data_IF_834455222428
#
_entry.id   IF_834455222428
#
_cell.length_a   1.000
_cell.length_b   1.000
_cell.length_c   1.000
_cell.angle_alpha   90.00
_cell.angle_beta   90.00
_cell.angle_gamma   90.00
#
_symmetry.space_group_name_H-M   'P 1'
#
loop_
_entity.id
_entity.type
_entity.pdbx_description
1 polymer ?
#
# COMPACT_ATOMS: atom_id res chain seq x y z
N UNK A 1 22.52 -53.74 10.06
CA UNK A 1 21.14 -52.90 10.79
C UNK A 1 22.36 -51.91 11.56
N UNK A 2 22.71 -50.49 10.77
CA UNK A 2 23.34 -49.47 11.29
C UNK A 2 22.49 -48.54 11.37
N UNK A 3 22.91 -47.61 12.57
CA UNK A 3 21.82 -46.99 13.15
C UNK A 3 22.60 -45.20 12.74
N UNK A 4 21.89 -44.55 12.69
CA UNK A 4 22.83 -43.21 12.29
C UNK A 4 22.80 -42.08 13.20
N UNK A 5 23.95 -42.42 13.74
CA UNK A 5 24.49 -40.98 14.88
C UNK A 5 24.19 -39.64 14.16
N UNK A 6 23.18 -38.86 14.88
CA UNK A 6 22.62 -37.54 14.34
C UNK A 6 24.10 -36.24 15.17
N UNK A 7 24.07 -35.94 14.76
CA UNK A 7 25.84 -34.82 14.96
C UNK A 7 24.63 -33.37 15.22
N UNK A 8 24.51 -32.95 16.95
CA UNK A 8 24.04 -31.96 17.62
C UNK A 8 25.28 -30.62 17.12
N UNK A 9 24.74 -29.58 16.09
CA UNK A 9 25.54 -28.65 15.94
C UNK A 9 24.63 -27.52 16.70
N UNK A 10 25.61 -26.95 17.89
CA UNK A 10 25.14 -26.07 18.63
C UNK A 10 25.50 -24.18 18.27
N UNK A 11 24.41 -24.19 17.59
CA UNK A 11 24.52 -22.85 17.46
C UNK A 11 25.31 -21.68 18.41
N UNK A 12 26.14 -20.88 18.12
CA UNK A 12 26.31 -19.85 18.95
C UNK A 12 25.49 -17.85 19.55
N UNK A 13 24.94 -18.17 20.92
CA UNK A 13 24.29 -17.34 21.31
C UNK A 13 24.89 -16.82 21.11
N UNK A 14 24.14 -15.17 20.21
CA UNK A 14 24.10 -13.62 19.81
C UNK A 14 23.90 -13.24 21.06
N UNK A 15 24.83 -12.44 21.74
CA UNK A 15 24.90 -11.28 22.71
C UNK A 15 24.00 -10.08 21.89
N UNK A 16 23.14 -9.57 22.21
CA UNK A 16 21.89 -7.93 22.24
C UNK A 16 23.06 -7.11 22.93
N UNK A 17 23.43 -6.35 22.17
CA UNK A 17 23.85 -5.08 22.02
C UNK A 17 22.74 -4.39 22.79
N UNK A 18 22.79 -3.44 23.77
CA UNK A 18 21.85 -2.87 24.65
C UNK A 18 22.00 -1.35 23.31
N UNK A 19 21.10 -0.77 22.51
CA UNK A 19 21.14 1.00 22.15
C UNK A 19 20.77 2.02 23.25
N UNK A 20 21.76 2.87 23.15
CA UNK A 20 20.96 3.81 23.91
C UNK A 20 20.08 4.41 23.82
N UNK A 21 19.25 4.71 24.61
CA UNK A 21 18.01 5.24 25.22
C UNK A 21 18.57 7.03 24.42
N UNK A 22 17.83 7.29 23.39
CA UNK A 22 17.23 8.88 22.92
C UNK A 22 16.15 9.28 23.26
N UNK A 23 15.99 9.66 24.55
CA UNK A 23 15.11 10.55 25.13
C UNK A 23 15.61 11.77 24.82
N UNK A 24 15.25 13.11 24.41
CA UNK A 24 15.92 14.66 24.63
C UNK A 24 14.75 15.08 23.82
N UNK A 25 13.29 16.11 24.36
CA UNK A 25 12.92 17.16 24.00
C UNK A 25 13.31 17.51 23.08
N UNK A 26 12.65 17.91 21.66
CA UNK A 26 13.03 19.14 21.14
C UNK A 26 12.38 20.29 21.26
N UNK A 27 13.10 21.26 22.12
CA UNK A 27 12.47 22.69 22.24
C UNK A 27 12.09 23.20 21.10
N UNK A 28 11.07 23.11 20.43
CA UNK A 28 10.33 24.12 19.30
C UNK A 28 9.89 25.75 20.47
N UNK A 29 11.47 26.64 19.61
CA UNK A 29 10.91 28.10 19.96
C UNK A 29 9.78 28.73 19.24
N UNK A 30 8.44 29.23 19.66
CA UNK A 30 8.03 29.95 18.35
C UNK A 30 8.42 31.49 18.60
N UNK A 31 8.87 31.80 17.72
CA UNK A 31 9.01 33.56 17.30
C UNK A 31 7.34 33.96 17.58
N UNK A 32 6.80 34.35 17.62
CA UNK A 32 5.81 35.38 17.51
C UNK A 32 5.85 36.80 17.00
N UNK A 33 5.50 37.02 15.80
CA UNK A 33 5.84 38.48 15.18
C UNK A 33 4.48 39.07 15.19
N UNK A 34 4.31 40.35 15.85
CA UNK A 34 3.10 41.10 15.71
C UNK A 34 3.38 41.98 14.78
N UNK A 35 2.46 42.38 13.47
CA UNK A 35 2.67 43.93 13.11
C UNK A 35 1.55 43.75 12.28
N UNK A 36 0.79 44.91 12.79
CA UNK A 36 -0.64 45.92 12.27
C UNK A 36 -0.16 46.60 11.08
N UNK A 37 -0.77 46.65 10.23
CA UNK A 37 -1.18 48.13 9.78
C UNK A 37 -2.37 47.99 9.34
N UNK A 38 -2.91 48.63 8.65
CA UNK A 38 -3.93 49.19 7.82
C UNK A 38 -3.85 50.86 7.06
N UNK A 39 -4.38 50.39 5.85
CA UNK A 39 -4.74 51.38 5.14
C UNK A 39 -3.96 52.27 3.79
N UNK A 40 -4.79 52.09 2.41
CA UNK A 40 -4.54 53.10 1.50
C UNK A 40 -4.68 52.44 0.09
N UNK A 41 -5.52 52.44 -0.73
CA UNK A 41 -5.39 52.25 -1.79
C UNK A 41 -5.04 53.18 -2.42
N UNK A 42 -4.40 53.74 -4.05
CA UNK A 42 -5.25 52.86 -5.56
C UNK A 42 -3.85 52.78 -6.77
N UNK A 43 -5.10 51.84 -7.68
CA UNK A 43 -4.78 52.38 -8.38
C UNK A 43 -3.33 52.98 -9.40
N UNK A 44 -2.56 51.90 -10.07
CA UNK A 44 -2.02 52.42 -11.39
C UNK A 44 -1.48 51.38 -11.97
N UNK A 45 -1.81 51.01 -13.40
CA UNK A 45 -2.36 49.62 -14.14
C UNK A 45 -1.03 50.25 -15.16
N UNK A 46 0.62 49.88 -15.09
CA UNK A 46 1.33 49.99 -15.83
C UNK A 46 1.52 48.81 -16.56
N UNK A 47 1.78 48.78 -17.99
CA UNK A 47 1.72 47.54 -18.75
C UNK A 47 3.13 47.29 -19.04
N UNK A 48 4.24 46.94 -18.03
CA UNK A 48 5.28 46.28 -18.55
C UNK A 48 5.24 45.17 -19.35
N UNK A 49 5.48 45.20 -20.94
CA UNK A 49 5.71 44.15 -21.59
C UNK A 49 7.24 43.96 -21.85
N UNK A 50 7.62 43.32 -20.56
CA UNK A 50 9.03 42.16 -20.52
C UNK A 50 8.79 41.47 -21.38
N UNK A 51 9.97 41.92 -22.18
CA UNK A 51 10.00 41.00 -23.22
C UNK A 51 10.48 39.50 -22.49
N UNK A 52 10.75 38.51 -22.54
CA UNK A 52 12.27 37.98 -21.43
C UNK A 52 13.55 37.91 -22.00
N UNK A 53 13.96 38.14 -21.35
CA UNK A 53 15.62 38.40 -21.53
C UNK A 53 15.94 36.80 -21.78
N UNK A 54 16.11 36.14 -22.52
CA UNK A 54 17.24 34.81 -23.07
C UNK A 54 18.22 34.78 -22.15
N UNK A 55 18.21 35.09 -20.85
CA UNK A 55 19.23 34.17 -19.97
C UNK A 55 19.29 32.94 -21.04
N UNK A 56 21.01 32.99 -21.66
CA UNK A 56 21.27 31.63 -21.53
C UNK A 56 21.77 30.92 -20.73
N UNK A 57 20.85 29.76 -20.03
CA UNK A 57 20.62 29.34 -19.35
C UNK A 57 22.61 28.32 -19.84
N UNK A 58 22.99 28.49 -18.62
CA UNK A 58 24.32 28.18 -18.58
C UNK A 58 24.20 27.12 -17.89
N UNK A 59 24.09 25.98 -19.20
CA UNK A 59 23.53 24.42 -18.62
C UNK A 59 25.22 23.86 -17.79
N UNK A 60 24.96 24.23 -16.60
CA UNK A 60 26.51 23.29 -16.01
C UNK A 60 27.01 22.27 -16.08
N UNK A 61 26.04 21.29 -17.55
CA UNK A 61 26.88 20.15 -17.72
C UNK A 61 27.80 19.96 -18.38
N UNK A 62 28.72 19.07 -18.58
CA UNK A 62 29.66 18.92 -19.36
C UNK A 62 29.22 18.24 -20.91
N UNK A 63 29.72 18.97 -22.14
CA UNK A 63 29.24 18.71 -23.08
C UNK A 63 28.97 17.00 -23.20
N UNK A 64 29.39 15.96 -22.77
CA UNK A 64 29.13 14.63 -23.08
C UNK A 64 27.90 14.10 -22.23
N UNK A 65 27.66 15.10 -21.18
CA UNK A 65 25.81 14.24 -20.28
C UNK A 65 25.09 15.69 -20.78
N UNK A 66 25.27 16.39 -22.21
CA UNK A 66 23.85 16.86 -22.58
C UNK A 66 23.30 16.14 -23.26
N UNK A 67 23.23 14.76 -23.64
CA UNK A 67 22.42 13.80 -24.43
C UNK A 67 21.06 13.66 -23.35
N UNK A 68 21.25 14.10 -22.20
CA UNK A 68 20.81 13.22 -20.83
C UNK A 68 19.21 14.44 -20.83
N UNK A 69 19.58 15.75 -21.16
CA UNK A 69 18.68 16.28 -21.23
C UNK A 69 17.87 17.00 -22.92
N UNK A 70 18.41 16.54 -24.05
CA UNK A 70 18.24 17.07 -24.84
C UNK A 70 17.10 15.27 -25.58
N UNK A 71 17.22 14.48 -25.08
CA UNK A 71 16.57 13.34 -25.22
C UNK A 71 15.13 12.76 -23.96
N UNK A 72 15.28 13.78 -22.89
CA UNK A 72 14.59 13.86 -21.62
C UNK A 72 12.94 14.54 -22.21
N UNK A 73 12.51 14.15 -23.08
CA UNK A 73 10.67 15.00 -22.80
C UNK A 73 10.44 14.56 -21.08
N UNK A 74 10.62 15.49 -20.14
CA UNK A 74 10.16 15.31 -18.81
C UNK A 74 8.50 15.02 -19.13
N UNK A 75 8.51 13.83 -19.06
CA UNK A 75 6.96 13.15 -18.86
C UNK A 75 6.53 13.86 -17.69
N UNK A 76 5.91 14.65 -18.14
CA UNK A 76 5.17 16.00 -16.61
C UNK A 76 4.59 14.87 -15.51
N UNK A 77 5.08 14.75 -15.01
CA UNK A 77 4.90 13.85 -13.73
C UNK A 77 3.34 14.40 -12.65
N UNK A 78 3.34 15.40 -12.84
CA UNK A 78 1.97 16.37 -12.29
C UNK A 78 0.60 15.49 -12.71
N UNK A 79 0.48 15.32 -13.81
CA UNK A 79 -0.56 14.60 -14.73
C UNK A 79 -1.24 13.37 -14.19
N UNK A 80 -1.83 12.95 -12.91
CA UNK A 80 -1.82 12.00 -12.99
C UNK A 80 -2.98 10.81 -13.13
N UNK A 81 -3.67 12.00 -14.03
CA UNK A 81 -4.79 11.54 -14.77
C UNK A 81 -4.83 10.93 -15.77
N UNK A 82 -3.60 11.06 -16.61
CA UNK A 82 -2.69 10.43 -18.01
C UNK A 82 -2.87 9.48 -17.79
N UNK A 83 -2.49 8.71 -16.68
CA UNK A 83 -1.46 7.32 -16.39
C UNK A 83 -2.78 6.16 -15.73
N UNK A 84 -3.65 6.42 -15.36
CA UNK A 84 -4.69 5.56 -15.36
C UNK A 84 -5.56 5.11 -16.02
N UNK A 85 -5.22 5.67 -17.10
CA UNK A 85 -6.33 5.58 -18.23
C UNK A 85 -6.71 3.98 -19.42
N UNK A 86 -5.39 3.67 -19.72
CA UNK A 86 -5.19 2.52 -20.10
C UNK A 86 -4.93 0.79 -19.91
N UNK A 87 -5.31 0.21 -19.16
CA UNK A 87 -5.87 -0.97 -19.24
C UNK A 87 -6.66 -1.50 -17.95
N UNK A 88 -7.41 -1.76 -18.14
CA UNK A 88 -8.70 -2.43 -16.68
C UNK A 88 -7.19 -3.47 -16.10
N UNK A 89 -7.30 -2.87 -14.87
CA UNK A 89 -6.70 -4.43 -14.14
C UNK A 89 -7.94 -5.44 -14.13
N UNK A 90 -7.20 -6.46 -13.94
CA UNK A 90 -8.17 -7.52 -14.24
C UNK A 90 -8.68 -8.00 -12.49
N UNK A 91 -8.76 -7.15 -11.64
CA UNK A 91 -9.35 -7.69 -10.67
C UNK A 91 -10.75 -8.26 -10.88
N UNK A 92 -10.77 -9.51 -10.13
CA UNK A 92 -12.31 -10.28 -10.56
C UNK A 92 -12.76 -9.98 -9.60
N UNK A 93 -13.58 -8.76 -9.59
CA UNK A 93 -14.33 -8.11 -8.84
C UNK A 93 -16.07 -8.70 -8.30
N UNK A 94 -16.17 -10.21 -8.96
CA UNK A 94 -16.94 -11.18 -9.06
C UNK A 94 -17.26 -11.67 -7.79
N UNK A 95 -17.85 -10.88 -6.56
CA UNK A 95 -18.37 -11.96 -5.22
C UNK A 95 -19.29 -12.95 -6.08
N UNK A 96 -18.81 -14.52 -5.72
CA UNK A 96 -19.66 -15.36 -6.12
C UNK A 96 -20.62 -15.54 -4.77
N UNK A 97 -21.94 -14.63 -5.25
CA UNK A 97 -22.54 -14.37 -4.03
C UNK A 97 -23.74 -16.18 -4.15
N UNK A 98 -23.08 -16.47 -3.13
CA UNK A 98 -23.88 -18.26 -2.69
C UNK A 98 -24.93 -17.84 -2.40
N UNK A 99 -25.77 -18.36 -3.58
CA UNK A 99 -27.13 -18.06 -3.77
C UNK A 99 -28.00 -18.40 -2.78
N UNK A 100 -28.39 -17.62 -2.11
CA UNK A 100 -29.71 -17.79 -1.29
C UNK A 100 -31.06 -18.01 -2.06
N UNK A 101 -31.54 -19.25 -2.20
CA UNK A 101 -32.00 -20.01 -3.35
C UNK A 101 -33.37 -19.46 -3.42
N UNK A 102 -33.92 -19.03 -1.63
CA UNK A 102 -34.91 -18.61 -1.64
C UNK A 102 -35.46 -17.22 -2.11
N UNK A 103 -34.39 -16.08 -2.14
CA UNK A 103 -34.86 -14.85 -2.90
C UNK A 103 -35.31 -14.72 -4.35
N UNK A 104 -34.84 -15.37 -4.99
CA UNK A 104 -34.81 -15.27 -6.69
C UNK A 104 -35.96 -15.23 -6.89
N UNK A 105 -36.93 -15.76 -6.33
CA UNK A 105 -38.69 -16.67 -7.12
C UNK A 105 -39.65 -15.32 -7.15
N UNK A 106 -39.10 -14.12 -6.65
CA UNK A 106 -40.01 -12.93 -6.94
C UNK A 106 -39.52 -12.19 -7.78
N UNK A 107 -37.98 -11.99 -8.00
CA UNK A 107 -37.67 -10.68 -8.67
C UNK A 107 -37.64 -11.05 -10.32
N UNK A 108 -37.62 -9.48 -10.89
CA UNK A 108 -37.66 -10.02 -12.39
C UNK A 108 -35.82 -10.06 -12.70
N UNK A 109 -35.65 -10.81 -13.90
CA UNK A 109 -33.90 -10.80 -14.16
C UNK A 109 -33.13 -9.55 -14.23
N UNK A 110 -33.94 -8.28 -14.50
CA UNK A 110 -33.18 -6.85 -14.70
C UNK A 110 -33.09 -6.46 -13.39
N UNK A 111 -34.27 -6.72 -12.55
CA UNK A 111 -33.91 -6.29 -10.94
C UNK A 111 -32.45 -7.21 -10.20
N UNK A 112 -32.65 -8.09 -10.34
CA UNK A 112 -30.76 -9.00 -10.05
C UNK A 112 -30.06 -8.31 -10.50
N UNK A 113 -29.58 -8.42 -11.90
CA UNK A 113 -28.46 -7.60 -12.37
C UNK A 113 -28.45 -6.48 -12.14
N UNK A 114 -29.43 -5.68 -12.25
CA UNK A 114 -28.94 -4.22 -11.57
C UNK A 114 -29.18 -3.79 -10.25
N UNK A 115 -29.48 -4.95 -9.27
CA UNK A 115 -28.92 -4.96 -7.97
C UNK A 115 -27.58 -5.57 -7.62
N UNK A 116 -26.77 -6.30 -8.44
CA UNK A 116 -24.94 -6.76 -7.78
C UNK A 116 -24.76 -5.78 -8.55
N UNK A 117 -24.80 -4.77 -8.33
CA UNK A 117 -23.25 -3.61 -8.53
C UNK A 117 -22.88 -3.74 -7.26
N UNK A 118 -22.15 -4.40 -6.87
CA UNK A 118 -20.85 -4.95 -5.35
C UNK A 118 -20.28 -3.58 -5.48
N UNK A 119 -20.55 -2.69 -4.61
CA UNK A 119 -19.48 -1.39 -5.06
C UNK A 119 -18.21 -2.24 -3.83
N UNK A 120 -16.97 -2.08 -4.71
CA UNK A 120 -15.72 -2.59 -3.66
C UNK A 120 -14.96 -1.28 -3.46
N UNK A 121 -14.52 -1.35 -2.72
CA UNK A 121 -13.43 -0.37 -1.72
C UNK A 121 -11.78 -0.80 -1.81
N UNK A 122 -10.87 -0.75 -2.38
CA UNK A 122 -9.71 -0.78 -2.56
C UNK A 122 -8.87 0.33 -1.19
N UNK A 123 -8.54 -1.26 -0.22
CA UNK A 123 -7.97 -0.64 1.11
C UNK A 123 -6.42 0.10 0.78
N UNK A 124 -5.99 -1.02 0.17
CA UNK A 124 -4.33 -0.53 0.37
C UNK A 124 -3.86 -1.72 -1.17
N UNK A 125 -2.66 -1.67 -1.44
CA UNK A 125 -2.12 -2.28 -2.51
C UNK A 125 -0.46 -2.34 -1.87
N UNK A 126 0.41 -3.74 -1.87
CA UNK A 126 1.15 -3.36 -1.78
C UNK A 126 1.63 -4.14 -2.83
N UNK A 127 2.92 -3.66 -2.91
CA UNK A 127 4.04 -4.14 -3.91
C UNK A 127 5.19 -5.12 -3.56
N UNK A 128 5.01 -6.36 -4.01
CA UNK A 128 5.99 -7.24 -4.02
C UNK A 128 7.26 -7.34 -5.08
N UNK A 129 7.76 -6.24 -5.57
CA UNK A 129 9.17 -6.34 -6.50
C UNK A 129 10.03 -7.42 -7.08
N UNK A 130 10.83 -7.80 -5.62
CA UNK A 130 11.66 -8.93 -5.49
C UNK A 130 10.88 -10.22 -6.34
N UNK A 131 9.27 -10.42 -6.15
CA UNK A 131 8.80 -11.28 -6.37
C UNK A 131 7.99 -11.19 -7.55
N UNK A 132 7.67 -10.51 -7.83
CA UNK A 132 7.10 -9.87 -8.97
C UNK A 132 5.30 -10.20 -8.76
N UNK A 133 5.30 -9.51 -8.05
CA UNK A 133 3.89 -9.53 -7.51
C UNK A 133 2.98 -8.31 -6.55
N UNK A 134 1.71 -8.87 -6.59
CA UNK A 134 0.87 -7.94 -5.43
C UNK A 134 0.01 -8.29 -4.73
N UNK A 135 -0.11 -7.51 -3.54
CA UNK A 135 -1.23 -7.67 -2.96
C UNK A 135 -1.96 -6.87 -2.96
N UNK A 136 -3.59 -7.13 -2.97
CA UNK A 136 -4.64 -6.06 -2.84
C UNK A 136 -5.42 -6.00 -2.21
N UNK A 137 -5.64 -5.54 -1.04
CA UNK A 137 -6.97 -5.65 -0.13
C UNK A 137 -7.84 -5.05 -0.75
N UNK A 138 -9.19 -5.28 -0.46
CA UNK A 138 -10.38 -4.82 -0.60
C UNK A 138 -11.27 -4.81 0.26
N UNK A 139 -12.14 -4.36 0.36
CA UNK A 139 -13.57 -4.82 0.92
C UNK A 139 -15.26 -4.55 -0.17
N UNK A 140 -16.15 -5.22 0.36
CA UNK A 140 -16.92 -5.31 -0.95
C UNK A 140 -18.20 -4.73 0.20
N UNK A 141 -18.58 -4.04 -0.85
CA UNK A 141 -20.47 -3.18 -0.40
C UNK A 141 -19.70 -2.22 0.74
N UNK A 142 -20.54 -1.80 1.74
CA UNK A 142 -20.63 -1.27 3.07
C UNK A 142 -19.77 -2.53 4.73
N UNK A 143 -19.61 -3.11 3.91
CA UNK A 143 -18.98 -4.35 4.84
C UNK A 143 -17.69 -4.25 5.14
N UNK A 144 -16.94 -3.29 5.37
CA UNK A 144 -15.47 -2.56 5.81
C UNK A 144 -14.97 -3.77 7.24
N UNK A 145 -15.75 -4.70 7.53
CA UNK A 145 -14.95 -5.40 8.62
C UNK A 145 -15.03 -6.74 8.09
N UNK A 146 -15.38 -7.24 7.04
CA UNK A 146 -14.63 -8.69 6.42
C UNK A 146 -13.89 -7.69 4.61
N UNK A 147 -12.83 -8.45 4.11
CA UNK A 147 -11.53 -7.69 3.75
C UNK A 147 -11.40 -8.95 2.66
N UNK A 148 -11.33 -9.02 1.71
CA UNK A 148 -10.35 -9.96 0.93
C UNK A 148 -8.87 -9.26 0.63
N UNK A 149 -8.23 -10.26 0.23
CA UNK A 149 -6.57 -9.85 -0.41
C UNK A 149 -6.18 -11.14 -1.60
N UNK A 150 -6.25 -10.19 -2.54
CA UNK A 150 -6.05 -11.07 -4.23
C UNK A 150 -4.47 -11.11 -3.68
N UNK A 151 -3.68 -12.36 -4.25
CA UNK A 151 -2.33 -12.26 -4.36
C UNK A 151 -2.23 -12.67 -5.96
N UNK A 152 -1.60 -11.67 -6.52
CA UNK A 152 -1.87 -11.47 -8.14
C UNK A 152 -0.57 -11.63 -8.58
N UNK A 153 -0.23 -11.88 -9.84
CA UNK A 153 1.13 -11.96 -10.30
C UNK A 153 1.39 -10.81 -11.29
N UNK A 154 2.13 -9.58 -10.86
CA UNK A 154 2.17 -8.58 -11.40
C UNK A 154 2.45 -8.41 -12.65
N UNK A 155 2.95 -9.24 -13.52
CA UNK A 155 3.44 -9.30 -15.15
C UNK A 155 1.70 -9.86 -16.11
N UNK A 156 1.35 -10.94 -15.39
CA UNK A 156 0.18 -12.02 -15.92
C UNK A 156 -0.87 -10.99 -15.22
N UNK A 157 -1.23 -10.14 -14.60
CA UNK A 157 -2.36 -9.71 -13.36
C UNK A 157 -3.38 -10.79 -13.13
N UNK A 158 -2.94 -11.99 -13.47
CA UNK A 158 -3.75 -13.38 -12.61
C UNK A 158 -3.60 -13.49 -11.44
N UNK A 159 -5.14 -13.59 -10.80
CA UNK A 159 -5.07 -13.70 -9.48
C UNK A 159 -4.67 -15.29 -8.57
N UNK A 160 -3.21 -15.42 -8.28
CA UNK A 160 -2.65 -16.99 -7.54
C UNK A 160 -3.60 -16.89 -6.74
N UNK A 161 -4.29 -16.05 -5.84
CA UNK A 161 -4.85 -16.83 -4.25
C UNK A 161 -5.60 -15.82 -3.90
N UNK A 162 -6.70 -15.73 -3.34
CA UNK A 162 -8.12 -14.85 -2.66
C UNK A 162 -7.88 -15.51 -1.18
N UNK A 163 -7.85 -14.36 -0.37
CA UNK A 163 -7.51 -14.60 1.01
C UNK A 163 -8.63 -13.47 1.58
N UNK A 164 -9.61 -14.08 3.00
CA UNK A 164 -10.69 -13.71 3.26
C UNK A 164 -10.13 -13.70 4.75
N UNK A 165 -10.42 -12.02 5.47
CA UNK A 165 -9.95 -12.00 6.78
C UNK A 165 -11.21 -11.49 7.49
N UNK A 166 -11.36 -11.85 8.45
CA UNK A 166 -13.07 -11.60 9.24
C UNK A 166 -12.70 -10.78 10.30
N UNK A 167 -13.94 -9.84 10.42
CA UNK A 167 -14.02 -9.08 11.59
C UNK A 167 -12.74 -7.87 12.07
N UNK A 168 -11.95 -7.41 10.51
CA UNK A 168 -10.89 -6.76 10.80
C UNK A 168 -11.55 -5.21 11.12
N UNK A 169 -10.44 -4.47 11.95
CA UNK A 169 -10.67 -3.19 12.64
C UNK A 169 -11.02 -2.33 11.44
N UNK A 170 -11.38 -1.78 11.12
CA UNK A 170 -11.74 -0.56 9.83
C UNK A 170 -10.64 0.51 9.69
N UNK A 171 -9.74 0.86 11.09
CA UNK A 171 -8.67 1.90 10.87
C UNK A 171 -6.93 0.29 10.33
N UNK A 172 -7.56 -0.70 10.51
CA UNK A 172 -5.65 -1.75 10.32
C UNK A 172 -5.69 -1.63 8.95
N UNK A 173 -4.33 -1.63 8.99
CA UNK A 173 -3.22 -2.28 7.85
C UNK A 173 -2.83 -3.37 8.07
N UNK A 174 -2.48 -3.95 6.69
CA UNK A 174 -1.73 -5.33 6.97
C UNK A 174 0.00 -4.16 6.11
N UNK A 175 0.62 -4.75 7.46
CA UNK A 175 2.44 -4.68 6.99
C UNK A 175 2.67 -5.36 6.66
N UNK A 176 3.70 -5.41 5.50
CA UNK A 176 4.94 -6.14 4.74
C UNK A 176 6.14 -5.67 4.87
N UNK A 177 7.10 -6.81 5.57
CA UNK A 177 8.51 -6.11 5.56
C UNK A 177 9.40 -7.48 5.36
N UNK A 178 10.73 -7.14 4.53
CA UNK A 178 11.55 -8.16 4.15
C UNK A 178 12.58 -8.14 5.32
N UNK A 179 12.87 -9.38 5.77
CA UNK A 179 14.48 -9.55 6.99
C UNK A 179 14.62 -10.80 6.55
N UNK A 180 16.24 -10.89 6.66
CA UNK A 180 17.18 -11.40 5.82
C UNK A 180 16.69 -12.50 4.89
N UNK A 181 16.21 -11.73 3.43
CA UNK A 181 15.15 -12.73 2.41
C UNK A 181 14.45 -13.68 2.67
N UNK A 182 13.54 -12.76 3.80
CA UNK A 182 12.05 -13.71 4.15
C UNK A 182 11.07 -12.42 4.18
N UNK A 183 9.95 -12.69 3.46
CA UNK A 183 9.10 -11.68 3.71
C UNK A 183 8.17 -12.17 4.81
N UNK A 184 7.90 -10.95 5.86
CA UNK A 184 7.25 -11.35 6.60
C UNK A 184 5.85 -9.96 6.56
N UNK A 185 4.57 -10.45 6.92
CA UNK A 185 3.45 -9.96 6.70
C UNK A 185 3.10 -9.62 8.11
N UNK A 186 2.66 -8.52 8.81
CA UNK A 186 1.73 -8.36 9.91
C UNK A 186 0.38 -7.91 9.44
N UNK A 187 -0.94 -8.52 10.02
CA UNK A 187 -2.20 -8.25 9.52
C UNK A 187 -3.20 -8.64 11.29
N UNK A 188 -4.07 -7.89 11.26
CA UNK A 188 -4.89 -7.93 12.29
C UNK A 188 -6.36 -9.40 11.68
N UNK A 189 -7.22 -10.15 11.73
CA UNK A 189 -7.82 -10.87 12.26
C UNK A 189 -8.78 -11.03 13.90
N UNK A 190 -9.78 -10.30 13.43
CA UNK A 190 -10.94 -10.25 14.78
C UNK A 190 -9.89 -9.02 15.75
N UNK A 191 -9.34 -9.37 17.24
CA UNK A 191 -9.05 -8.95 17.73
C UNK A 191 -7.65 -9.22 18.13
N UNK A 192 -7.20 -10.06 16.92
CA UNK A 192 -5.33 -10.23 17.08
C UNK A 192 -4.72 -9.88 16.29
N UNK A 193 -3.45 -9.72 16.42
CA UNK A 193 -2.40 -9.40 15.59
C UNK A 193 -1.31 -10.69 15.02
N UNK A 194 -1.32 -10.78 14.07
CA UNK A 194 -0.72 -11.79 13.69
C UNK A 194 0.96 -11.57 12.76
N UNK A 195 1.58 -11.89 13.28
CA UNK A 195 2.69 -11.97 12.65
C UNK A 195 3.36 -13.18 11.50
N UNK A 196 3.43 -13.55 10.24
CA UNK A 196 4.41 -14.83 9.76
C UNK A 196 4.68 -14.28 8.68
N UNK A 197 5.32 -15.37 8.22
CA UNK A 197 6.12 -15.77 7.07
C UNK A 197 5.03 -15.90 5.69
N UNK A 198 5.13 -14.96 4.25
CA UNK A 198 4.22 -14.29 3.55
C UNK A 198 4.17 -15.97 2.73
N UNK A 199 4.70 -16.44 2.74
CA UNK A 199 4.39 -17.72 1.94
C UNK A 199 3.64 -18.60 2.67
N UNK A 200 3.67 -18.77 3.93
CA UNK A 200 2.75 -19.24 4.99
C UNK A 200 1.24 -18.70 5.37
N UNK A 201 1.23 -17.20 4.72
CA UNK A 201 -0.17 -16.91 4.81
C UNK A 201 -0.68 -17.10 3.89
N UNK A 202 -0.01 -17.25 2.84
CA UNK A 202 -0.81 -17.55 1.52
C UNK A 202 -1.26 -18.57 1.09
N UNK A 203 -0.20 -19.96 1.75
CA UNK A 203 -0.73 -21.50 1.98
C UNK A 203 -2.13 -21.29 2.89
N UNK A 204 -2.71 -20.34 3.70
CA UNK A 204 -3.61 -20.05 4.70
C UNK A 204 -3.26 -21.42 5.49
N UNK A 205 -1.44 -21.33 6.32
CA UNK A 205 -1.60 -22.51 7.33
C UNK A 205 -1.67 -22.04 8.67
N UNK A 206 -2.77 -21.34 9.26
CA UNK A 206 -2.60 -21.04 10.79
C UNK A 206 -1.99 -21.78 11.79
N UNK A 207 -1.57 -22.39 11.43
CA UNK A 207 -0.58 -23.15 12.67
C UNK A 207 0.99 -22.81 12.94
N UNK A 208 1.37 -22.06 11.25
CA UNK A 208 2.62 -21.23 11.65
C UNK A 208 2.83 -19.60 11.51
N UNK A 209 2.09 -19.13 13.09
CA UNK A 209 2.32 -17.92 13.28
C UNK A 209 3.31 -18.15 14.24
N UNK A 210 4.21 -16.51 13.42
CA UNK A 210 5.42 -16.82 14.69
C UNK A 210 5.34 -15.82 15.85
N UNK A 211 4.31 -15.03 15.84
CA UNK A 211 4.16 -14.17 16.75
C UNK A 211 2.40 -13.60 16.77
N UNK A 212 1.71 -14.03 17.67
CA UNK A 212 0.15 -13.82 18.41
C UNK A 212 -0.11 -13.03 19.18
N UNK A 213 -0.54 -11.61 18.97
CA UNK A 213 -0.83 -10.35 19.83
C UNK A 213 -2.21 -10.46 19.89
N UNK A 214 -3.17 -10.93 21.33
CA UNK A 214 -4.30 -11.19 21.81
C UNK A 214 -4.82 -10.01 22.81
N UNK A 215 -5.32 -9.13 21.87
CA UNK A 215 -5.55 -7.60 22.61
C UNK A 215 -6.95 -7.60 23.34
N UNK A 216 -7.64 -7.63 24.54
CA UNK A 216 -8.88 -7.70 25.64
C UNK A 216 -9.07 -6.21 25.19
N UNK A 217 -10.64 -6.34 24.42
CA UNK A 217 -11.42 -5.15 24.55
C UNK A 217 -11.34 -4.42 26.26
N UNK A 218 -10.73 -3.27 26.34
CA UNK A 218 -11.12 -2.87 27.61
C UNK A 218 -11.95 -1.52 27.85
#
# INVERSE_FOLDING_TARGET
>A
MLSPKASQIQQPLLEIQSYPDISSPVEIKKETKHEENENGAPILEEQNNAKPDDKKIINPLPSEYRWILENHNESDYSKIEGRIKSKSFPLRFEEEVDEEQDYYANHSEEEVKNRIKVEFAVVQIIMLGHRNRLLVEYSYGKNKVNRAIDYINFDTQEIIKTIYLQKVNIKSKIFHRIFNDIDFIFYQEGQQVFLMKLDDFIEQNQDKHLIQFNFFEC
#
